data_IF_609668870992
#
_entry.id   IF_609668870992
#
_cell.length_a   1.000
_cell.length_b   1.000
_cell.length_c   1.000
_cell.angle_alpha   90.00
_cell.angle_beta   90.00
_cell.angle_gamma   90.00
#
_symmetry.space_group_name_H-M   'P 1'
#
loop_
_entity.id
_entity.type
_entity.pdbx_description
1 polymer ?
#
# COMPACT_ATOMS: atom_id res chain seq x y z
N UNK A 1 10.42 -8.75 -6.74
CA UNK A 1 9.59 -8.03 -6.01
C UNK A 1 9.55 -6.33 -6.67
N UNK A 2 8.55 -5.71 -6.46
CA UNK A 2 8.01 -4.51 -7.01
C UNK A 2 7.03 -3.39 -5.84
N UNK A 3 7.63 -2.40 -5.55
CA UNK A 3 6.86 -1.12 -4.90
C UNK A 3 5.48 -1.15 -5.68
N UNK A 4 4.60 -1.16 -5.09
CA UNK A 4 3.08 -0.95 -5.62
C UNK A 4 2.20 0.16 -5.77
N UNK A 5 2.37 0.58 -4.01
CA UNK A 5 2.15 1.71 -3.10
C UNK A 5 3.01 2.22 -2.26
N UNK A 6 2.84 3.15 -2.02
CA UNK A 6 3.42 4.68 -0.70
C UNK A 6 2.90 5.07 -0.26
N UNK A 7 2.21 5.03 1.10
CA UNK A 7 1.81 5.91 2.04
C UNK A 7 2.70 6.91 2.74
N UNK A 8 2.44 8.23 2.44
CA UNK A 8 3.46 8.93 3.33
C UNK A 8 2.77 10.53 3.84
N UNK A 9 2.86 11.01 5.26
CA UNK A 9 2.47 11.82 5.71
C UNK A 9 3.27 13.15 5.51
N UNK A 10 2.51 14.32 5.43
CA UNK A 10 3.44 15.71 5.57
C UNK A 10 2.73 16.36 7.05
N UNK A 11 3.22 16.99 8.11
CA UNK A 11 2.55 17.91 8.53
C UNK A 11 3.50 19.51 8.37
N UNK A 12 2.20 20.43 7.95
CA UNK A 12 2.89 21.41 7.50
C UNK A 12 2.36 22.56 8.64
N UNK A 13 3.14 23.79 9.26
CA UNK A 13 3.63 24.68 10.74
C UNK A 13 1.99 25.38 10.86
N UNK A 14 0.84 25.35 9.90
CA UNK A 14 -0.36 25.90 9.83
C UNK A 14 -1.29 25.31 9.33
N UNK A 15 -2.87 25.75 9.96
CA UNK A 15 -4.24 25.30 9.50
C UNK A 15 -4.46 26.51 7.83
N UNK A 16 -5.03 25.19 7.02
CA UNK A 16 -4.98 25.73 5.74
C UNK A 16 -6.47 25.99 5.51
N UNK A 17 -6.56 26.87 4.46
CA UNK A 17 -8.05 27.61 4.13
C UNK A 17 -8.45 26.50 2.61
N UNK A 18 -8.71 25.08 3.07
CA UNK A 18 -8.82 24.12 1.84
C UNK A 18 -9.95 24.92 0.73
N UNK A 19 -10.51 25.60 1.16
CA UNK A 19 -11.50 26.17 0.11
C UNK A 19 -10.68 26.52 -1.03
N UNK A 20 -10.09 27.70 -0.55
CA UNK A 20 -8.91 28.53 -1.34
C UNK A 20 -7.88 27.40 -2.21
N UNK A 21 -7.69 26.63 -1.68
CA UNK A 21 -6.57 25.98 -2.03
C UNK A 21 -7.07 24.92 -3.18
N UNK A 22 -8.37 24.31 -3.30
CA UNK A 22 -9.43 23.39 -4.33
C UNK A 22 -9.88 24.81 -5.02
N UNK A 23 -9.92 26.04 -5.25
CA UNK A 23 -10.23 26.48 -6.04
C UNK A 23 -8.75 26.80 -7.19
N UNK A 24 -8.18 26.50 -6.10
CA UNK A 24 -7.08 27.43 -7.21
C UNK A 24 -6.19 26.43 -7.87
N UNK A 25 -5.88 24.64 -7.13
CA UNK A 25 -5.48 23.12 -7.69
C UNK A 25 -6.36 22.73 -8.42
N UNK A 26 -7.78 23.32 -8.39
CA UNK A 26 -9.02 21.84 -9.01
C UNK A 26 -9.21 21.00 -7.88
N UNK A 27 -8.55 20.58 -6.82
CA UNK A 27 -8.73 19.81 -5.88
C UNK A 27 -10.11 19.61 -5.61
N UNK A 28 -10.71 18.05 -5.66
CA UNK A 28 -12.14 17.84 -4.84
C UNK A 28 -12.09 18.16 -3.42
N UNK A 29 -13.01 18.86 -2.78
CA UNK A 29 -13.49 19.37 -1.36
C UNK A 29 -14.83 19.62 -1.40
N UNK A 30 -15.41 18.55 -0.82
CA UNK A 30 -16.88 18.72 -0.15
C UNK A 30 -16.75 18.42 1.07
N UNK A 31 -16.85 19.19 1.88
CA UNK A 31 -16.95 19.16 3.52
C UNK A 31 -17.57 18.24 4.25
N UNK A 32 -19.03 18.20 3.30
CA UNK A 32 -20.17 17.51 3.88
C UNK A 32 -19.55 15.56 3.54
N UNK A 33 -18.87 15.54 2.52
CA UNK A 33 -18.66 13.76 2.18
C UNK A 33 -17.42 13.78 2.92
N UNK A 34 -16.20 14.22 2.91
CA UNK A 34 -14.79 14.04 3.15
C UNK A 34 -14.43 15.29 4.08
N UNK A 35 -13.10 15.45 4.93
CA UNK A 35 -13.00 16.66 5.66
C UNK A 35 -11.59 17.10 4.79
N UNK A 36 -10.99 16.50 4.31
CA UNK A 36 -9.61 16.77 3.21
C UNK A 36 -10.39 16.89 2.09
N UNK A 37 -9.01 17.95 1.23
CA UNK A 37 -9.34 18.31 -0.35
C UNK A 37 -8.52 17.00 -0.79
N UNK A 38 -8.74 16.47 -1.58
CA UNK A 38 -8.22 15.83 -2.76
C UNK A 38 -7.82 16.35 -4.13
N UNK A 39 -6.18 16.07 -4.27
CA UNK A 39 -5.99 16.31 -5.03
C UNK A 39 -4.97 15.37 -6.03
N UNK A 40 -5.17 14.96 -7.09
CA UNK A 40 -4.87 13.67 -8.18
C UNK A 40 -3.61 14.59 -9.02
N UNK A 41 -2.88 13.61 -8.52
CA UNK A 41 -1.85 14.21 -9.74
C UNK A 41 -1.11 13.41 -10.67
N UNK A 42 -0.96 13.60 -11.47
CA UNK A 42 -0.76 12.56 -12.98
C UNK A 42 0.66 12.00 -13.09
N UNK A 43 1.32 12.91 -13.06
CA UNK A 43 3.19 12.59 -13.02
C UNK A 43 3.50 13.41 -11.91
N UNK A 44 4.28 12.70 -11.20
CA UNK A 44 4.52 11.30 -10.76
C UNK A 44 2.74 11.13 -10.08
N UNK A 45 2.39 9.75 -10.87
CA UNK A 45 1.07 9.44 -10.14
C UNK A 45 0.70 9.08 -8.65
N UNK A 46 -0.20 10.01 -8.11
CA UNK A 46 -0.19 9.79 -6.67
C UNK A 46 -1.67 11.06 -6.58
N UNK A 47 -2.24 10.47 -5.09
CA UNK A 47 -3.48 11.66 -4.37
C UNK A 47 -2.50 12.33 -3.07
N UNK A 48 -3.01 13.35 -3.40
CA UNK A 48 -2.98 14.21 -2.00
C UNK A 48 -4.20 14.36 -1.40
N UNK A 49 -4.51 14.24 -0.15
CA UNK A 49 -5.34 14.63 0.99
C UNK A 49 -5.07 15.36 1.86
N UNK A 50 -5.52 16.64 1.96
CA UNK A 50 -5.16 18.14 2.81
C UNK A 50 -5.55 18.01 3.23
N UNK A 51 -5.97 18.14 4.81
CA UNK A 51 -6.50 18.56 5.84
C UNK A 51 -6.45 19.89 6.62
N UNK A 52 -7.61 20.40 6.99
CA UNK A 52 -7.86 22.22 7.50
C UNK A 52 -6.62 21.94 8.59
N UNK A 53 -6.00 20.61 9.28
CA UNK A 53 -4.99 21.07 10.27
C UNK A 53 -3.78 20.98 9.83
N UNK A 54 -3.40 21.26 8.55
CA UNK A 54 -2.07 20.66 7.85
C UNK A 54 -1.44 19.36 7.25
N UNK A 55 -2.60 18.66 8.30
CA UNK A 55 -1.96 17.49 7.84
C UNK A 55 -2.00 17.14 6.25
N UNK A 56 -1.13 16.56 5.72
CA UNK A 56 -1.12 16.00 4.30
C UNK A 56 -0.83 14.24 4.19
N UNK A 57 -1.37 14.10 3.55
CA UNK A 57 -1.55 12.47 3.26
C UNK A 57 -1.19 11.98 1.52
N UNK A 58 -0.83 11.46 1.46
CA UNK A 58 0.12 11.56 -0.07
C UNK A 58 0.30 9.48 -0.22
N UNK A 59 -0.50 9.59 -1.19
CA UNK A 59 -1.17 7.81 -1.14
C UNK A 59 -1.24 7.34 -2.94
N UNK A 60 -0.80 5.99 -3.25
CA UNK A 60 -0.56 5.68 -4.84
C UNK A 60 0.58 5.90 -5.21
N UNK A 61 1.30 6.76 -4.77
CA UNK A 61 2.80 6.55 -5.51
C UNK A 61 3.49 5.51 -5.32
N UNK A 62 4.32 5.02 -6.46
CA UNK A 62 5.05 3.61 -6.63
C UNK A 62 6.29 3.59 -6.11
N UNK A 63 6.77 4.82 -5.35
CA UNK A 63 8.58 4.61 -4.41
C UNK A 63 7.71 6.07 -3.47
N UNK A 64 9.06 6.06 -2.89
CA UNK A 64 9.63 6.49 -2.01
C UNK A 64 9.34 8.35 -2.30
N UNK A 65 10.10 8.47 -3.59
CA UNK A 65 10.66 9.74 -4.20
C UNK A 65 9.55 10.57 -4.96
N UNK A 66 8.47 9.85 -5.16
CA UNK A 66 7.71 10.48 -5.91
C UNK A 66 6.42 11.04 -4.92
N UNK A 67 6.16 10.27 -3.67
CA UNK A 67 5.42 10.69 -3.07
C UNK A 67 5.62 11.52 -2.03
N UNK A 68 7.61 11.82 -1.69
CA UNK A 68 8.18 12.82 -1.22
C UNK A 68 7.55 14.29 -2.72
N UNK A 69 7.84 14.05 -3.96
CA UNK A 69 7.71 14.71 -4.96
C UNK A 69 5.79 15.35 -4.91
N UNK A 70 5.45 14.02 -4.67
CA UNK A 70 4.02 15.03 -4.10
C UNK A 70 3.34 15.99 -3.10
N UNK A 71 4.19 15.63 -1.80
CA UNK A 71 4.21 16.31 -0.62
C UNK A 71 5.05 17.79 -1.26
N UNK A 72 5.98 17.68 -1.72
CA UNK A 72 6.74 18.42 -1.96
C UNK A 72 5.77 19.98 -2.66
N UNK A 73 5.06 19.58 -3.94
CA UNK A 73 4.20 19.99 -5.11
C UNK A 73 3.15 20.73 -4.07
N UNK A 74 2.98 20.08 -3.14
CA UNK A 74 1.62 20.74 -2.19
C UNK A 74 1.85 21.70 -1.58
N UNK A 75 3.48 21.61 -1.16
CA UNK A 75 4.59 22.76 -0.48
C UNK A 75 4.21 24.03 -1.64
N UNK A 76 4.90 24.06 -2.61
CA UNK A 76 5.01 24.48 -3.55
C UNK A 76 3.63 25.34 -3.59
N UNK A 77 2.33 25.09 -3.89
CA UNK A 77 1.02 25.21 -3.94
C UNK A 77 0.78 26.35 -2.77
N UNK A 78 1.26 25.94 -1.40
CA UNK A 78 1.05 26.85 -0.19
C UNK A 78 1.46 28.19 -0.25
N UNK A 79 2.69 28.00 -0.51
CA UNK A 79 3.63 28.89 -0.34
C UNK A 79 3.26 30.16 -1.52
N UNK A 80 2.21 29.73 -2.74
CA UNK A 80 1.62 30.32 -3.02
C UNK A 80 0.90 31.39 -2.69
N UNK A 81 -0.45 30.60 -1.54
CA UNK A 81 -1.24 31.29 -0.84
C UNK A 81 -1.36 32.19 0.41
N UNK A 82 -0.27 31.68 1.28
CA UNK A 82 0.26 31.78 2.10
C UNK A 82 1.97 32.58 2.41
N UNK A 83 2.11 33.43 3.47
CA UNK A 83 3.63 33.85 3.78
C UNK A 83 3.87 32.71 4.67
N UNK A 84 5.23 32.16 4.68
CA UNK A 84 5.86 31.52 5.34
C UNK A 84 5.10 30.15 5.84
N UNK A 85 4.94 29.28 4.40
CA UNK A 85 4.81 27.72 5.12
C UNK A 85 5.68 27.01 4.78
N UNK A 86 5.93 26.07 5.75
CA UNK A 86 7.04 24.89 5.64
C UNK A 86 6.71 23.38 6.46
N UNK A 87 6.94 22.78 6.11
CA UNK A 87 7.18 21.27 6.27
C UNK A 87 7.66 20.98 7.82
N UNK A 88 6.66 20.61 8.91
CA UNK A 88 7.81 20.28 10.08
C UNK A 88 8.28 18.77 10.12
N UNK A 89 7.33 17.74 9.75
CA UNK A 89 8.15 16.37 9.47
C UNK A 89 7.47 15.76 8.18
N UNK A 90 8.23 14.71 7.36
CA UNK A 90 7.20 13.56 6.85
C UNK A 90 7.45 12.15 7.42
N UNK A 91 7.13 11.72 7.09
CA UNK A 91 7.10 10.22 7.39
C UNK A 91 6.52 8.73 6.42
N UNK A 92 7.04 7.79 6.45
CA UNK A 92 6.47 7.20 5.41
C UNK A 92 5.86 5.99 6.34
N UNK A 93 4.61 5.73 6.26
CA UNK A 93 3.55 5.08 6.84
C UNK A 93 3.28 3.62 6.37
N UNK A 94 3.03 3.43 5.16
CA UNK A 94 3.23 2.12 4.64
C UNK A 94 4.03 2.09 3.61
N UNK A 95 4.23 1.00 3.41
CA UNK A 95 4.86 0.31 1.97
C UNK A 95 4.40 -0.90 1.46
N UNK A 96 4.00 -0.98 0.30
CA UNK A 96 3.13 -2.03 -0.04
C UNK A 96 3.99 -2.57 -1.29
N UNK A 97 4.44 -3.85 -1.10
CA UNK A 97 4.86 -4.67 -2.52
C UNK A 97 4.18 -5.55 -3.15
N UNK A 98 4.40 -6.13 -4.53
CA UNK A 98 4.16 -7.28 -4.74
C UNK A 98 5.23 -8.21 -5.43
N UNK A 99 5.05 -9.28 -5.60
CA UNK A 99 5.92 -10.32 -6.08
C UNK A 99 5.15 -11.48 -6.70
N UNK A 100 5.51 -12.20 -7.59
CA UNK A 100 5.20 -13.79 -7.72
C UNK A 100 6.48 -14.41 -7.79
N UNK A 101 6.52 -15.36 -6.66
CA UNK A 101 7.41 -16.60 -7.02
C UNK A 101 7.22 -17.93 -7.96
N UNK A 102 6.17 -17.72 -8.84
CA UNK A 102 6.24 -18.09 -10.17
C UNK A 102 5.94 -19.79 -10.02
N UNK A 103 5.51 -20.38 -8.79
CA UNK A 103 5.32 -21.71 -8.23
C UNK A 103 3.70 -21.65 -7.46
N UNK A 104 3.27 -22.82 -7.75
CA UNK A 104 2.09 -23.16 -6.42
C UNK A 104 2.36 -23.11 -5.33
N UNK A 105 1.96 -22.89 -4.35
CA UNK A 105 2.25 -23.04 -3.07
C UNK A 105 1.40 -23.46 -2.27
N UNK A 106 1.83 -24.85 -1.41
CA UNK A 106 0.99 -25.49 -0.70
C UNK A 106 0.29 -24.60 0.87
N UNK A 107 -0.88 -23.77 0.67
CA UNK A 107 -1.08 -22.85 1.65
C UNK A 107 -1.33 -23.79 2.78
N UNK A 108 -2.11 -24.63 2.58
CA UNK A 108 -3.24 -25.16 3.70
C UNK A 108 -2.38 -26.36 4.28
N UNK A 109 -1.29 -26.41 3.79
CA UNK A 109 -0.21 -27.35 4.79
C UNK A 109 1.19 -26.25 5.57
N UNK A 110 1.62 -25.34 4.42
CA UNK A 110 1.66 -24.09 5.41
C UNK A 110 1.17 -23.30 6.51
N UNK A 111 -0.20 -23.41 6.42
CA UNK A 111 -0.95 -22.55 7.69
C UNK A 111 -1.22 -23.42 8.87
N UNK A 112 -1.26 -24.61 8.38
CA UNK A 112 -1.20 -25.83 9.44
C UNK A 112 -0.26 -26.16 10.46
N UNK A 113 1.32 -25.72 9.91
CA UNK A 113 2.49 -26.00 10.28
C UNK A 113 3.10 -24.86 10.82
N UNK A 114 2.55 -23.32 10.58
CA UNK A 114 2.67 -22.19 11.06
C UNK A 114 1.83 -21.20 11.78
N UNK A 115 0.75 -22.15 12.76
CA UNK A 115 -0.22 -21.91 12.69
C UNK A 115 -0.15 -20.20 13.78
N UNK A 116 0.61 -20.33 14.53
CA UNK A 116 1.21 -18.96 15.34
C UNK A 116 1.21 -18.11 14.86
N UNK A 117 1.86 -18.16 13.56
CA UNK A 117 2.41 -16.79 12.70
C UNK A 117 0.85 -16.77 11.06
N UNK A 118 0.34 -17.70 10.98
CA UNK A 118 -0.43 -17.86 9.81
C UNK A 118 -1.60 -18.12 9.93
N UNK A 119 -2.72 -17.01 9.09
CA UNK A 119 -3.89 -17.42 9.33
C UNK A 119 -4.28 -17.70 7.64
N UNK A 120 -4.89 -18.61 8.06
CA UNK A 120 -5.73 -19.01 6.47
C UNK A 120 -7.36 -19.49 6.66
N UNK A 121 -8.29 -18.93 6.18
CA UNK A 121 -9.64 -19.40 6.08
C UNK A 121 -10.05 -18.80 4.88
N UNK A 122 -10.67 -19.57 3.76
CA UNK A 122 -10.41 -19.61 2.15
C UNK A 122 -12.27 -18.79 2.08
N UNK A 123 -12.83 -19.22 2.93
CA UNK A 123 -14.45 -18.91 3.18
C UNK A 123 -14.08 -17.27 3.08
N UNK A 124 -13.68 -16.59 3.97
CA UNK A 124 -13.27 -15.09 4.22
C UNK A 124 -12.77 -14.23 3.46
N UNK A 125 -11.68 -14.91 3.47
CA UNK A 125 -10.35 -14.72 2.66
C UNK A 125 -9.69 -15.32 1.85
N UNK A 126 -9.29 -15.40 0.22
CA UNK A 126 -8.51 -16.45 -0.57
C UNK A 126 -6.84 -16.24 -0.33
N UNK A 127 -6.67 -15.69 0.40
CA UNK A 127 -5.07 -15.20 0.64
C UNK A 127 -4.90 -15.60 1.83
N UNK A 128 -3.42 -16.30 2.30
CA UNK A 128 -3.11 -16.54 3.17
C UNK A 128 -2.42 -15.72 4.36
N UNK A 129 -2.51 -15.24 5.02
CA UNK A 129 -2.10 -13.55 6.12
C UNK A 129 -0.92 -14.39 6.98
N UNK A 130 0.37 -14.08 7.07
CA UNK A 130 1.46 -14.62 7.53
C UNK A 130 2.05 -13.30 8.22
N UNK A 131 2.23 -13.47 9.44
CA UNK A 131 2.61 -12.12 10.27
C UNK A 131 4.28 -12.62 10.24
N UNK A 132 5.10 -11.10 10.18
CA UNK A 132 6.38 -11.14 9.90
C UNK A 132 7.46 -10.97 10.76
N UNK A 133 8.64 -11.86 11.32
CA UNK A 133 9.44 -11.23 12.73
C UNK A 133 10.05 -9.88 12.52
N UNK A 134 10.59 -9.02 11.20
CA UNK A 134 11.28 -8.07 11.16
C UNK A 134 10.26 -6.84 11.62
N UNK A 135 9.16 -6.53 11.97
CA UNK A 135 8.04 -5.44 12.57
C UNK A 135 6.76 -6.54 12.63
N UNK A 136 6.19 -5.64 13.90
CA UNK A 136 4.84 -6.17 14.97
C UNK A 136 3.89 -6.37 13.39
N UNK A 137 4.04 -4.72 12.81
CA UNK A 137 2.78 -4.55 11.69
C UNK A 137 3.41 -4.89 10.58
N UNK A 138 4.62 -5.46 10.22
CA UNK A 138 4.30 -5.96 8.50
C UNK A 138 3.77 -7.51 8.33
N UNK A 139 3.17 -7.68 7.77
CA UNK A 139 2.06 -8.49 7.13
C UNK A 139 2.73 -9.18 5.68
N UNK A 140 2.56 -10.67 5.73
CA UNK A 140 2.58 -10.95 3.64
C UNK A 140 0.85 -11.63 3.71
N UNK A 141 0.34 -11.49 2.47
CA UNK A 141 -0.72 -12.10 2.06
C UNK A 141 0.14 -12.74 0.84
N UNK A 142 -0.03 -14.07 0.74
CA UNK A 142 0.42 -15.39 0.21
C UNK A 142 -0.80 -15.86 -0.56
N UNK A 143 -1.05 -15.91 -2.07
CA UNK A 143 -2.22 -16.43 -2.91
C UNK A 143 -1.30 -18.35 -3.55
N UNK A 144 -2.51 -18.76 -3.22
CA UNK A 144 -1.99 -20.39 -3.89
C UNK A 144 -0.87 -20.25 -5.20
N UNK A 145 -1.21 -19.32 -5.91
CA UNK A 145 -0.38 -19.45 -7.37
C UNK A 145 1.02 -18.77 -7.38
N UNK A 146 1.31 -18.36 -5.71
CA UNK A 146 2.69 -17.70 -5.69
C UNK A 146 2.66 -16.16 -5.97
N UNK A 147 1.69 -15.53 -5.89
CA UNK A 147 1.77 -14.10 -5.74
C UNK A 147 1.69 -14.05 -4.27
N UNK A 148 2.71 -12.62 -4.00
CA UNK A 148 2.92 -12.37 -2.41
C UNK A 148 2.54 -10.91 -2.41
N UNK A 149 2.28 -10.48 -1.46
CA UNK A 149 1.67 -8.85 -1.10
C UNK A 149 2.83 -9.30 0.22
N UNK A 150 3.57 -7.53 0.50
CA UNK A 150 4.12 -7.15 1.63
C UNK A 150 3.45 -6.24 2.25
N UNK A 151 3.12 -5.80 3.39
CA UNK A 151 2.29 -4.57 3.72
C UNK A 151 3.00 -4.62 5.28
N UNK A 152 2.82 -3.02 5.56
CA UNK A 152 3.05 -2.89 7.19
C UNK A 152 4.61 -2.60 7.04
N UNK A 153 4.91 -2.29 5.77
CA UNK A 153 6.60 -1.91 6.03
C UNK A 153 6.82 -0.72 5.99
N UNK A 154 7.49 0.35 6.78
CA UNK A 154 7.70 1.77 6.61
C UNK A 154 9.21 2.36 6.40
N UNK A 155 10.00 1.26 6.01
CA UNK A 155 11.00 1.57 5.42
C UNK A 155 11.34 0.95 4.21
N UNK A 156 12.70 0.75 2.88
CA UNK A 156 12.77 -0.39 1.97
C UNK A 156 13.58 -1.13 2.86
N UNK A 157 14.15 -1.00 3.89
CA UNK A 157 15.18 -1.89 4.46
C UNK A 157 14.43 -3.25 5.42
N UNK A 158 13.13 -2.65 6.00
CA UNK A 158 12.00 -3.51 6.56
C UNK A 158 11.34 -4.66 5.05
N UNK A 159 11.23 -3.79 3.77
CA UNK A 159 10.42 -4.72 2.47
C UNK A 159 11.71 -5.50 2.59
N UNK A 160 13.05 -5.64 2.41
CA UNK A 160 13.93 -6.66 1.56
C UNK A 160 14.18 -7.29 2.65
N UNK A 161 14.12 -7.08 4.27
CA UNK A 161 14.11 -8.22 5.50
C UNK A 161 12.75 -9.03 5.24
N UNK A 162 11.74 -8.46 5.26
CA UNK A 162 10.33 -9.30 4.95
C UNK A 162 9.93 -9.66 3.98
N UNK A 163 10.88 -9.63 2.82
CA UNK A 163 10.87 -10.47 1.41
C UNK A 163 11.72 -11.53 1.67
N UNK A 164 13.05 -11.56 2.17
CA UNK A 164 13.62 -12.71 2.21
C UNK A 164 13.48 -13.97 3.45
N UNK A 165 12.87 -13.21 4.54
CA UNK A 165 11.94 -13.84 5.53
C UNK A 165 10.53 -14.85 4.85
N UNK A 166 9.95 -14.37 4.16
CA UNK A 166 8.73 -15.17 3.47
C UNK A 166 8.85 -15.84 3.01
N UNK A 167 9.99 -15.67 1.63
CA UNK A 167 10.72 -16.23 0.25
C UNK A 167 11.42 -17.81 1.17
N UNK A 168 11.91 -17.66 2.62
CA UNK A 168 12.53 -18.60 2.84
C UNK A 168 11.64 -19.55 3.86
N UNK A 169 10.69 -19.26 4.17
CA UNK A 169 9.61 -19.82 4.85
C UNK A 169 9.22 -20.35 4.00
N UNK A 170 8.41 -19.91 2.87
CA UNK A 170 7.95 -20.51 1.97
C UNK A 170 8.65 -21.67 1.04
N UNK A 171 9.73 -21.51 1.09
CA UNK A 171 10.67 -22.71 -0.27
C UNK A 171 10.39 -23.84 0.11
N UNK A 172 10.18 -24.68 1.50
CA UNK A 172 9.71 -26.03 1.67
C UNK A 172 8.31 -26.14 1.63
N UNK A 173 7.15 -25.72 0.92
CA UNK A 173 5.89 -25.66 0.44
C UNK A 173 5.75 -25.73 -1.29
N UNK A 174 7.04 -25.03 -1.77
CA UNK A 174 6.35 -25.10 -3.61
C UNK A 174 6.13 -26.52 -3.80
N UNK A 175 5.16 -26.03 -4.95
CA UNK A 175 4.61 -27.20 -5.53
C UNK A 175 4.73 -27.04 -7.36
N UNK A 176 5.26 -27.77 -8.12
CA UNK A 176 5.88 -27.61 -9.40
C UNK A 176 4.37 -27.38 -9.98
N UNK A 177 4.95 -26.30 -10.54
CA UNK A 177 3.34 -26.20 -11.92
C UNK A 177 3.35 -27.02 -12.85
N UNK A 178 3.04 -28.14 -12.89
CA UNK A 178 2.81 -29.13 -13.56
C UNK A 178 1.71 -28.62 -14.85
N UNK A 179 1.95 -28.66 -15.82
CA UNK A 179 1.34 -28.00 -17.21
C UNK A 179 -0.05 -29.07 -17.17
N UNK A 180 -1.33 -28.60 -16.48
CA UNK A 180 -2.74 -29.31 -16.71
C UNK A 180 -3.66 -28.14 -15.82
N UNK A 181 -4.14 -27.20 -16.27
CA UNK A 181 -5.76 -27.56 -16.76
C UNK A 181 -6.28 -26.27 -17.41
N UNK A 182 -6.84 -26.01 -18.65
CA UNK A 182 -6.96 -24.34 -19.05
C UNK A 182 -8.77 -24.70 -19.02
N UNK A 183 -9.12 -23.27 -18.87
CA UNK A 183 -10.31 -22.72 -18.67
C UNK A 183 -10.89 -22.51 -17.36
N UNK A 184 -10.74 -23.01 -16.41
CA UNK A 184 -11.43 -22.83 -15.30
C UNK A 184 -10.68 -22.25 -14.12
N UNK A 185 -9.56 -21.70 -14.51
CA UNK A 185 -8.85 -20.75 -13.81
C UNK A 185 -8.58 -19.31 -13.59
N UNK A 186 -9.25 -18.98 -15.42
CA UNK A 186 -9.64 -17.45 -15.53
C UNK A 186 -10.40 -16.43 -14.89
N UNK A 187 -11.50 -17.47 -14.24
CA UNK A 187 -12.50 -16.83 -13.42
C UNK A 187 -11.91 -16.41 -12.42
N UNK A 188 -11.63 -17.31 -11.51
CA UNK A 188 -10.30 -17.55 -10.02
C UNK A 188 -9.62 -16.27 -10.12
N UNK A 189 -8.81 -16.99 -11.48
CA UNK A 189 -7.20 -15.63 -11.00
C UNK A 189 -8.25 -14.37 -11.54
N UNK A 190 -9.47 -13.59 -11.90
CA UNK A 190 -9.71 -12.29 -12.39
C UNK A 190 -10.22 -11.83 -10.70
N UNK A 191 -10.88 -12.79 -9.76
CA UNK A 191 -11.18 -12.72 -8.75
C UNK A 191 -10.13 -12.47 -7.87
N UNK A 192 -9.16 -13.25 -8.04
CA UNK A 192 -7.82 -13.20 -6.75
C UNK A 192 -7.41 -11.86 -7.38
N UNK A 193 -7.15 -11.36 -8.75
CA UNK A 193 -6.16 -9.96 -9.09
C UNK A 193 -6.92 -8.78 -9.03
N UNK A 194 -8.32 -8.45 -8.86
CA UNK A 194 -9.00 -8.17 -8.05
C UNK A 194 -8.76 -7.63 -6.67
N UNK A 195 -9.00 -8.85 -6.14
CA UNK A 195 -8.22 -8.86 -4.52
C UNK A 195 -7.05 -8.45 -4.30
N UNK A 196 -5.90 -8.47 -4.91
CA UNK A 196 -4.66 -8.39 -4.99
C UNK A 196 -4.77 -6.79 -5.20
N UNK A 197 -5.50 -6.35 -5.90
CA UNK A 197 -5.84 -4.53 -6.43
C UNK A 197 -6.51 -4.08 -5.11
N UNK A 198 -7.18 -4.60 -4.76
CA UNK A 198 -7.85 -4.30 -3.24
C UNK A 198 -6.81 -4.20 -2.18
N UNK A 199 -5.75 -5.19 -1.45
CA UNK A 199 -5.10 -4.84 -0.79
C UNK A 199 -4.03 -3.72 -1.11
N UNK A 200 -3.32 -4.17 -2.41
CA UNK A 200 -2.72 -2.59 -2.97
C UNK A 200 -2.99 -1.53 -2.87
N UNK A 201 -4.12 -1.55 -3.00
CA UNK A 201 -5.16 -0.12 -3.14
C UNK A 201 -5.91 0.67 -1.51
N UNK A 202 -6.44 -0.72 -0.87
CA UNK A 202 -7.17 -0.20 0.70
C UNK A 202 -6.37 -0.20 1.61
N UNK A 203 -5.11 -1.13 1.69
CA UNK A 203 -4.61 -0.95 3.06
C UNK A 203 -3.01 0.46 3.04
N UNK A 204 -3.66 0.73 1.34
CA UNK A 204 -2.67 1.97 1.60
C UNK A 204 -3.99 3.27 2.38
N UNK A 205 -4.84 3.15 2.46
CA UNK A 205 -5.62 4.12 3.32
C UNK A 205 -5.44 4.00 4.79
N UNK A 206 -5.64 5.54 5.27
CA UNK A 206 -4.92 5.53 6.17
C UNK A 206 -6.63 5.69 7.57
N UNK A 207 -6.81 4.51 8.38
CA UNK A 207 -7.94 4.65 9.00
C UNK A 207 -7.72 6.41 9.90
N UNK A 208 -8.45 6.90 9.13
CA UNK A 208 -8.43 8.64 10.08
C UNK A 208 -8.79 8.04 11.51
#
# INVERSE_FOLDING_TARGET
MRIVNVVMTAAFNMEIDLIRFARMTGADFRPTVFAAASLRISNPRCTLLLFKTGKCVCIGATCVHDAQYGINFCLRVLLYLHDSVHILHTAVQNIVTHDDLHDYIDIDKFAKDNAISAQYNPELFPGLRVSLSCDNNTRATVFYQGNVIITGCRTTQTVATAWQEIKARLEPYRVERHAHTSNTLTHANNAVRRQIDRIMYEDGEVST
#
